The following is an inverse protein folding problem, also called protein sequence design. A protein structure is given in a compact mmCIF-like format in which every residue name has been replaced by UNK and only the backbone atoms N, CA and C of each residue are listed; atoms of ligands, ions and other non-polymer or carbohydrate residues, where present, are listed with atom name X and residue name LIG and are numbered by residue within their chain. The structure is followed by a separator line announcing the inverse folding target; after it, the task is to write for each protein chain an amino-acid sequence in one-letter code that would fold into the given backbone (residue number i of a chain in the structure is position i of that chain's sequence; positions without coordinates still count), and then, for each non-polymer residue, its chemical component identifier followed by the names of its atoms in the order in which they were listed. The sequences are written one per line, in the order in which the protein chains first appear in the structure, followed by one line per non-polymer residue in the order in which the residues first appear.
data_IF_578735959570
#
_entry.id   IF_578735959570
#
_cell.length_a   1.000
_cell.length_b   1.000
_cell.length_c   1.000
_cell.angle_alpha   90.00
_cell.angle_beta   90.00
_cell.angle_gamma   90.00
#
_symmetry.space_group_name_H-M   'P 1'
#
loop_
_entity.id
_entity.type
_entity.pdbx_description
1 polymer ?
#
# COMPACT_ATOMS: atom_id res chain seq x y z
N UNK A 1 0.10 25.76 43.68
CA UNK A 1 0.14 24.55 43.13
C UNK A 1 -0.37 24.92 42.13
N UNK A 2 -0.55 26.05 40.49
CA UNK A 2 -1.19 24.76 39.26
C UNK A 2 -0.75 24.26 39.09
N UNK A 3 -2.38 23.13 39.06
CA UNK A 3 -2.25 21.66 38.08
C UNK A 3 -2.07 22.68 36.38
N UNK A 4 -0.94 22.08 35.78
CA UNK A 4 -0.71 22.23 34.58
C UNK A 4 -1.37 21.21 33.82
N UNK A 5 -2.96 21.48 34.04
CA UNK A 5 -3.62 20.59 33.12
C UNK A 5 -2.93 20.48 31.18
N UNK A 6 -2.50 19.32 30.98
CA UNK A 6 -1.93 18.79 29.70
C UNK A 6 -3.85 18.99 28.65
N UNK A 7 -3.84 20.59 28.33
CA UNK A 7 -4.66 20.72 27.25
C UNK A 7 -3.70 20.27 26.07
N UNK A 8 -3.88 19.30 25.47
CA UNK A 8 -3.93 19.16 23.63
C UNK A 8 -5.13 19.79 23.19
N UNK A 9 -3.96 21.05 22.80
CA UNK A 9 -4.75 22.43 21.91
C UNK A 9 -4.22 22.24 20.35
N UNK A 10 -5.14 20.61 20.15
CA UNK A 10 -4.61 20.71 18.74
C UNK A 10 -6.77 20.91 18.02
N UNK A 11 -6.34 21.90 17.17
CA UNK A 11 -8.34 22.38 16.36
C UNK A 11 -7.68 22.10 15.22
N UNK A 12 -7.96 21.19 14.57
CA UNK A 12 -8.00 20.68 13.03
C UNK A 12 -9.49 20.35 12.64
N UNK A 13 -9.45 20.15 11.63
CA UNK A 13 -10.81 19.00 11.10
C UNK A 13 -10.54 18.75 9.95
N UNK A 14 -11.11 17.50 9.31
CA UNK A 14 -10.56 17.03 8.59
C UNK A 14 -11.64 15.94 7.85
N UNK A 15 -11.53 15.42 6.26
CA UNK A 15 -13.17 14.82 5.70
C UNK A 15 -11.90 13.83 4.98
N UNK A 16 -12.83 12.40 5.57
CA UNK A 16 -11.89 11.32 4.64
C UNK A 16 -12.68 10.58 3.92
N UNK A 17 -12.64 9.97 3.22
CA UNK A 17 -13.46 9.52 2.37
C UNK A 17 -12.82 8.38 1.72
N UNK A 18 -13.13 7.21 1.83
CA UNK A 18 -12.52 5.93 1.51
C UNK A 18 -13.77 4.64 0.51
N UNK A 19 -13.33 4.19 -0.40
CA UNK A 19 -13.56 2.99 -1.02
C UNK A 19 -12.77 1.57 -0.78
N UNK A 20 -13.72 0.70 -0.70
CA UNK A 20 -12.84 -0.32 -1.01
C UNK A 20 -13.77 -1.38 -1.15
N UNK A 21 -13.11 -2.16 -2.66
CA UNK A 21 -14.21 -3.28 -2.80
C UNK A 21 -13.29 -4.95 -3.50
N UNK A 22 -14.00 -5.67 -3.34
CA UNK A 22 -13.12 -7.14 -3.68
C UNK A 22 -14.13 -7.76 -4.60
N UNK A 23 -13.96 -8.22 -5.73
CA UNK A 23 -15.00 -9.25 -6.27
C UNK A 23 -13.60 -10.18 -7.33
N UNK A 24 -14.47 -11.47 -7.16
CA UNK A 24 -14.47 -12.59 -8.17
C UNK A 24 -14.77 -12.47 -9.78
N UNK A 25 -13.46 -12.19 -10.37
CA UNK A 25 -13.58 -11.98 -12.08
C UNK A 25 -13.83 -12.75 -12.70
N UNK A 26 -13.62 -14.46 -11.91
CA UNK A 26 -14.22 -15.64 -12.35
C UNK A 26 -13.16 -16.69 -11.01
N UNK A 27 -13.80 -18.07 -11.01
CA UNK A 27 -13.03 -18.50 -9.66
C UNK A 27 -11.48 -19.08 -9.51
N UNK A 28 -10.99 -18.51 -10.58
CA UNK A 28 -9.68 -18.60 -10.89
C UNK A 28 -8.78 -17.14 -10.95
N UNK A 29 -9.75 -16.10 -10.41
CA UNK A 29 -9.55 -14.97 -10.46
C UNK A 29 -10.45 -13.37 -9.90
N UNK A 30 -9.16 -12.76 -9.08
CA UNK A 30 -9.94 -11.69 -8.27
C UNK A 30 -9.24 -10.28 -8.50
N UNK A 31 -10.25 -9.63 -8.32
CA UNK A 31 -9.72 -7.63 -8.15
C UNK A 31 -10.32 -7.44 -6.63
N UNK A 32 -9.52 -6.30 -6.07
CA UNK A 32 -9.17 -5.63 -5.12
C UNK A 32 -8.99 -4.16 -5.36
N UNK A 33 -10.09 -3.41 -5.03
CA UNK A 33 -9.49 -1.46 -5.42
C UNK A 33 -9.86 -1.40 -3.49
N UNK A 34 -8.97 -0.13 -4.08
CA UNK A 34 -9.22 0.88 -2.64
C UNK A 34 -8.80 2.59 -2.74
N UNK A 35 -9.43 2.94 -2.84
CA UNK A 35 -9.17 4.55 -3.14
C UNK A 35 -9.33 5.11 -1.78
N UNK A 36 -9.12 6.35 -1.46
CA UNK A 36 -8.95 7.01 -0.56
C UNK A 36 -8.51 8.21 -0.85
N UNK A 37 -9.25 9.88 -0.64
CA UNK A 37 -9.08 10.83 -0.42
C UNK A 37 -9.41 11.63 0.66
N UNK A 38 -8.78 12.92 0.92
CA UNK A 38 -8.95 13.58 2.31
C UNK A 38 -8.68 14.86 2.17
N UNK A 39 -8.97 15.76 2.73
CA UNK A 39 -8.54 17.35 3.35
C UNK A 39 -8.88 17.91 4.28
N UNK A 40 -7.35 18.15 4.81
CA UNK A 40 -7.42 18.70 6.57
C UNK A 40 -7.78 20.37 6.31
N UNK A 41 -8.54 20.74 7.19
CA UNK A 41 -8.89 22.47 7.34
C UNK A 41 -8.27 22.31 9.24
N UNK A 42 -8.05 23.48 8.71
CA UNK A 42 -7.38 24.88 10.47
C UNK A 42 -6.05 23.89 10.99
N UNK A 43 -5.12 23.89 10.04
CA UNK A 43 -3.75 22.62 10.11
C UNK A 43 -3.13 23.31 11.38
N UNK A 44 -3.18 24.61 11.85
CA UNK A 44 -2.29 25.64 12.46
C UNK A 44 -1.09 24.97 13.22
N UNK A 45 -2.17 23.95 14.13
CA UNK A 45 -1.47 23.73 15.80
C UNK A 45 -1.81 21.69 15.59
N UNK A 46 -1.39 21.32 14.82
CA UNK A 46 -1.32 19.82 14.23
C UNK A 46 -0.11 19.04 14.62
N UNK A 47 -0.55 18.11 15.56
CA UNK A 47 1.35 17.57 15.63
C UNK A 47 1.09 16.24 14.72
N UNK A 48 2.16 15.76 14.56
CA UNK A 48 3.01 14.87 13.31
C UNK A 48 1.74 13.61 13.57
N UNK A 49 1.81 13.22 14.94
CA UNK A 49 1.26 11.79 14.81
C UNK A 49 -0.49 11.97 14.36
N UNK A 50 -1.06 12.86 13.93
CA UNK A 50 -2.51 13.75 13.56
C UNK A 50 -2.51 13.95 12.29
N UNK A 51 -1.29 13.83 11.34
CA UNK A 51 -0.94 13.51 10.18
C UNK A 51 -1.87 12.99 9.46
N UNK A 52 -2.62 12.04 8.27
CA UNK A 52 -2.64 11.31 7.76
C UNK A 52 -0.98 10.28 7.60
N UNK A 53 -1.48 9.10 7.61
CA UNK A 53 -0.11 8.42 7.24
C UNK A 53 -0.87 6.97 6.55
N UNK A 54 0.29 6.54 5.58
CA UNK A 54 -0.13 5.33 4.52
C UNK A 54 0.57 4.25 5.28
N UNK A 55 -0.39 3.27 4.35
CA UNK A 55 0.78 2.10 4.99
C UNK A 55 2.08 2.08 4.42
N UNK A 56 2.97 1.68 4.10
CA UNK A 56 4.12 1.76 3.71
C UNK A 56 4.98 0.47 4.80
N UNK A 57 6.20 0.07 4.05
CA UNK A 57 6.55 -1.29 4.50
C UNK A 57 8.10 -1.23 3.64
N UNK A 58 8.90 -0.47 4.20
CA UNK A 58 10.27 -0.16 4.07
C UNK A 58 11.58 -1.71 4.35
N UNK A 59 10.71 -2.82 5.03
CA UNK A 59 11.32 -3.99 5.38
C UNK A 59 11.51 -5.22 4.27
N UNK A 60 12.29 -5.84 3.70
CA UNK A 60 12.80 -6.48 3.04
C UNK A 60 11.41 -7.75 3.41
N UNK A 61 11.60 -8.00 4.70
CA UNK A 61 10.97 -9.65 5.19
C UNK A 61 9.94 -9.05 5.90
N UNK A 62 8.69 -9.23 5.73
CA UNK A 62 7.25 -9.08 6.58
C UNK A 62 6.50 -10.08 6.91
N UNK A 63 5.68 -9.99 8.00
CA UNK A 63 4.56 -10.45 8.62
C UNK A 63 3.21 -10.60 7.75
N UNK A 64 3.01 -9.55 6.82
CA UNK A 64 2.13 -9.06 6.22
C UNK A 64 1.89 -9.06 4.48
N UNK A 65 0.36 -9.81 3.85
CA UNK A 65 0.09 -9.70 2.59
C UNK A 65 0.93 -7.92 2.25
N UNK A 66 0.50 -8.37 0.75
CA UNK A 66 1.49 -6.86 -0.14
C UNK A 66 0.11 -5.88 -0.27
N UNK A 67 -1.28 -6.28 0.03
CA UNK A 67 -2.02 -5.69 -0.68
C UNK A 67 -2.31 -4.11 0.51
N UNK A 68 -2.66 -2.90 -0.26
CA UNK A 68 -2.99 -2.22 0.08
C UNK A 68 -1.53 -1.74 0.74
N UNK A 69 -0.65 -1.69 0.66
CA UNK A 69 0.52 -1.40 1.52
C UNK A 69 1.72 -0.59 0.20
N UNK A 70 2.07 0.44 0.72
CA UNK A 70 3.55 0.82 -0.58
C UNK A 70 5.07 0.75 0.08
N UNK A 71 5.00 -0.37 -1.09
CA UNK A 71 6.45 -1.32 -0.82
C UNK A 71 8.18 -0.69 -1.05
N UNK A 72 8.08 0.41 -1.84
CA UNK A 72 9.08 1.09 -1.75
C UNK A 72 9.46 2.41 -1.44
N UNK A 73 8.17 3.02 -0.39
CA UNK A 73 8.42 4.79 -0.34
C UNK A 73 8.82 4.43 1.09
N UNK A 74 9.93 5.53 1.63
CA UNK A 74 9.92 5.00 3.22
C UNK A 74 8.61 5.47 4.13
N UNK A 75 8.87 4.75 5.47
CA UNK A 75 7.09 5.22 6.16
C UNK A 75 7.46 6.65 6.42
N UNK A 76 6.44 7.23 6.88
CA UNK A 76 6.46 9.23 6.90
C UNK A 76 6.80 9.74 5.87
N UNK A 77 7.40 9.35 4.65
CA UNK A 77 7.55 10.14 3.58
C UNK A 77 6.52 11.02 3.04
N UNK A 78 5.53 10.09 2.84
CA UNK A 78 3.87 10.09 1.89
C UNK A 78 3.16 11.01 2.82
N UNK A 79 3.61 11.34 4.43
CA UNK A 79 2.22 11.23 5.52
C UNK A 79 2.20 13.35 5.25
N UNK A 80 0.71 13.30 5.66
CA UNK A 80 0.46 14.86 5.13
C UNK A 80 -0.26 14.95 6.53
N UNK A 81 -0.72 16.65 6.17
CA UNK A 81 -1.61 17.50 7.13
C UNK A 81 -2.70 18.30 6.12
N UNK A 82 -2.36 17.95 4.63
CA UNK A 82 -3.41 18.99 3.83
C UNK A 82 -4.08 17.96 3.01
N UNK A 83 -4.30 17.61 1.61
CA UNK A 83 -4.63 17.37 1.03
C UNK A 83 -3.97 15.68 0.42
N UNK A 84 -4.84 14.71 0.16
CA UNK A 84 -4.05 13.60 -0.30
C UNK A 84 -5.34 12.96 -1.14
N UNK A 85 -4.84 11.79 -2.26
CA UNK A 85 -5.36 10.98 -3.38
C UNK A 85 -4.45 9.60 -3.07
N UNK A 86 -5.42 8.52 -2.53
CA UNK A 86 -4.81 7.02 -2.34
C UNK A 86 -5.28 6.35 -3.32
N UNK A 87 -4.98 5.75 -3.98
CA UNK A 87 -5.79 4.85 -5.01
C UNK A 87 -4.69 3.58 -5.07
N UNK A 88 -5.27 2.18 -4.55
CA UNK A 88 -4.35 0.69 -4.89
C UNK A 88 -5.21 -0.45 -5.59
N UNK A 89 -4.79 -1.02 -6.36
CA UNK A 89 -5.74 -2.30 -6.62
C UNK A 89 -4.67 -3.66 -7.27
N UNK A 90 -5.08 -4.64 -6.76
CA UNK A 90 -4.75 -6.26 -6.86
C UNK A 90 -5.39 -7.08 -8.00
N UNK A 91 -4.84 -7.02 -8.78
CA UNK A 91 -5.30 -8.46 -9.74
C UNK A 91 -4.76 -9.69 -9.12
N UNK A 92 -5.16 -10.32 -9.13
CA UNK A 92 -5.15 -11.71 -8.55
C UNK A 92 -5.09 -12.60 -9.04
N UNK A 93 -4.29 -13.69 -9.57
CA UNK A 93 -4.85 -14.38 -10.66
C UNK A 93 -3.87 -16.20 -10.53
N UNK A 94 -4.78 -17.26 -10.82
CA UNK A 94 -4.31 -18.38 -10.82
C UNK A 94 -3.06 -18.60 -12.13
N UNK A 95 -2.23 -19.41 -12.13
CA UNK A 95 -1.81 -19.56 -13.61
C UNK A 95 -1.39 -18.04 -14.46
N UNK A 96 -1.14 -16.90 -14.46
CA UNK A 96 -1.23 -15.97 -15.13
C UNK A 96 0.16 -15.97 -16.03
N UNK A 97 1.43 -16.12 -15.60
CA UNK A 97 2.47 -16.14 -16.10
C UNK A 97 2.99 -17.10 -15.95
N UNK A 98 2.87 -17.68 -14.53
CA UNK A 98 3.63 -19.26 -14.54
C UNK A 98 3.09 -20.50 -15.23
N UNK A 99 2.07 -20.09 -16.07
CA UNK A 99 1.54 -21.01 -17.12
C UNK A 99 2.61 -21.06 -18.07
N UNK A 100 3.30 -20.68 -18.40
CA UNK A 100 4.24 -20.52 -19.76
C UNK A 100 5.72 -21.32 -19.41
N UNK A 101 5.87 -21.31 -17.66
CA UNK A 101 6.64 -22.23 -17.15
C UNK A 101 6.19 -23.88 -16.83
N UNK A 102 6.76 -24.79 -17.43
CA UNK A 102 6.72 -25.93 -17.45
C UNK A 102 6.91 -26.76 -16.13
N UNK A 103 8.45 -25.99 -15.91
CA UNK A 103 9.03 -26.93 -14.63
C UNK A 103 8.49 -26.78 -13.23
N UNK A 104 7.62 -26.32 -12.92
CA UNK A 104 7.17 -25.74 -11.90
C UNK A 104 5.72 -26.38 -11.29
N UNK A 105 5.64 -26.84 -10.49
CA UNK A 105 4.96 -27.79 -10.19
C UNK A 105 3.74 -26.47 -9.00
N UNK A 106 2.56 -26.02 -10.35
CA UNK A 106 1.96 -24.76 -10.06
C UNK A 106 0.62 -25.19 -9.08
N UNK A 107 0.22 -26.19 -8.87
CA UNK A 107 -0.77 -26.43 -7.94
C UNK A 107 -1.44 -25.53 -6.93
N UNK A 108 -0.62 -24.98 -6.11
CA UNK A 108 -0.99 -23.88 -5.12
C UNK A 108 -0.58 -22.67 -5.06
N UNK A 109 -0.13 -22.39 -6.13
CA UNK A 109 0.54 -20.41 -5.94
C UNK A 109 0.00 -20.01 -7.16
N UNK A 110 -0.30 -18.42 -6.47
CA UNK A 110 -1.68 -17.44 -7.35
C UNK A 110 0.00 -16.69 -7.62
N UNK A 111 -0.60 -15.71 -8.54
CA UNK A 111 -0.03 -14.76 -8.94
C UNK A 111 -0.94 -13.60 -8.62
N UNK A 112 -0.19 -12.47 -8.48
CA UNK A 112 -1.08 -10.84 -8.33
C UNK A 112 0.07 -9.97 -8.87
N UNK A 113 -0.66 -8.92 -9.68
CA UNK A 113 -0.34 -8.02 -10.14
C UNK A 113 -0.87 -6.53 -9.23
N UNK A 114 0.20 -5.72 -8.93
CA UNK A 114 -0.48 -4.78 -8.09
C UNK A 114 -0.23 -3.35 -8.63
N UNK A 115 -1.05 -1.77 -8.51
CA UNK A 115 -0.94 -0.88 -9.19
C UNK A 115 -1.14 -0.23 -7.77
N UNK A 116 -0.09 0.54 -6.97
CA UNK A 116 -0.62 1.48 -6.21
C UNK A 116 -0.44 3.11 -6.73
N UNK A 117 -1.06 3.99 -6.62
CA UNK A 117 -0.80 5.72 -6.61
C UNK A 117 -1.06 6.80 -5.47
N UNK A 118 -0.05 7.44 -4.87
CA UNK A 118 -0.49 8.15 -3.88
C UNK A 118 -0.07 9.91 -4.47
N UNK A 119 -0.95 10.49 -4.03
CA UNK A 119 -0.15 12.24 -4.41
C UNK A 119 -0.91 12.79 -2.91
N UNK A 120 0.27 14.10 -2.69
CA UNK A 120 -0.02 14.60 -2.10
C UNK A 120 0.44 15.70 -2.02
N UNK A 121 0.29 17.41 -1.44
CA UNK A 121 1.17 18.20 -1.72
C UNK A 121 2.51 18.11 -1.76
N UNK A 122 2.94 17.35 -1.00
CA UNK A 122 4.33 17.38 -0.74
C UNK A 122 5.20 16.51 -1.44
N UNK A 123 4.95 15.45 -1.74
CA UNK A 123 5.19 13.76 -2.40
C UNK A 123 4.88 14.17 -3.92
N UNK A 124 4.19 14.76 -4.51
CA UNK A 124 3.75 15.03 -5.93
C UNK A 124 3.55 13.66 -6.87
N UNK A 125 2.49 12.94 -7.65
CA UNK A 125 2.60 12.00 -8.15
C UNK A 125 2.95 10.93 -7.94
N UNK A 126 3.32 9.88 -7.17
CA UNK A 126 3.93 8.57 -6.29
C UNK A 126 3.11 7.21 -7.20
N UNK A 127 3.88 6.72 -7.70
CA UNK A 127 3.05 5.20 -8.15
C UNK A 127 3.84 4.51 -7.88
N UNK A 128 3.29 2.69 -7.97
CA UNK A 128 4.27 1.75 -7.64
C UNK A 128 3.38 0.68 -8.93
N UNK A 129 4.50 0.04 -9.10
CA UNK A 129 4.00 -1.26 -10.03
C UNK A 129 4.71 -2.60 -9.53
N UNK A 130 3.78 -3.82 -8.78
CA UNK A 130 4.61 -4.72 -8.14
C UNK A 130 3.97 -5.84 -9.10
N UNK A 131 4.61 -6.98 -8.97
CA UNK A 131 4.01 -8.34 -9.31
C UNK A 131 4.73 -9.41 -8.14
N UNK A 132 3.70 -10.23 -7.74
CA UNK A 132 3.98 -10.76 -6.56
C UNK A 132 3.15 -12.44 -7.08
N UNK A 133 4.39 -13.60 -6.37
CA UNK A 133 3.93 -14.97 -6.25
C UNK A 133 3.67 -15.43 -5.29
N UNK A 134 2.15 -15.74 -4.68
CA UNK A 134 1.80 -15.85 -3.50
C UNK A 134 1.43 -17.24 -3.25
N UNK A 135 1.52 -17.69 -1.66
CA UNK A 135 1.30 -19.42 -1.35
C UNK A 135 2.03 -19.82 -1.75
N UNK A 136 3.62 -19.85 -1.73
CA UNK A 136 4.94 -20.51 -1.91
C UNK A 136 5.10 -21.23 -0.96
N UNK A 137 5.43 -22.77 -0.92
CA UNK A 137 5.16 -23.72 0.26
C UNK A 137 4.11 -23.28 1.36
N UNK A 138 3.11 -22.84 0.68
CA UNK A 138 1.84 -22.55 1.56
C UNK A 138 2.07 -21.57 2.83
N UNK A 139 3.31 -21.03 3.17
CA UNK A 139 3.46 -20.01 3.66
C UNK A 139 4.14 -18.87 3.48
N UNK A 140 4.49 -18.24 1.79
CA UNK A 140 5.43 -17.27 1.44
C UNK A 140 4.47 -16.83 0.56
N UNK A 141 5.60 -15.38 0.09
CA UNK A 141 5.01 -14.25 -0.84
C UNK A 141 6.14 -13.70 -0.99
N UNK A 142 6.65 -13.99 -2.38
CA UNK A 142 7.64 -12.96 -2.95
C UNK A 142 6.89 -11.77 -3.87
N UNK A 143 7.14 -10.54 -3.86
CA UNK A 143 6.66 -9.45 -4.50
C UNK A 143 8.49 -8.76 -5.54
N UNK A 144 8.08 -8.44 -6.38
CA UNK A 144 9.30 -7.09 -6.89
C UNK A 144 8.54 -5.96 -7.43
N UNK A 145 8.18 -4.98 -6.67
CA UNK A 145 7.79 -3.63 -6.75
C UNK A 145 8.44 -2.65 -7.41
N UNK A 146 8.53 -1.74 -8.53
CA UNK A 146 9.12 -0.80 -9.03
C UNK A 146 8.44 0.39 -8.73
N UNK A 147 9.13 1.64 -8.31
CA UNK A 147 8.49 2.59 -7.69
C UNK A 147 8.74 4.19 -8.64
N UNK A 148 7.79 5.19 -8.83
CA UNK A 148 8.18 6.34 -9.39
C UNK A 148 7.69 7.07 -8.89
N UNK A 149 8.04 8.46 -9.17
CA UNK A 149 7.64 9.31 -8.59
C UNK A 149 7.47 10.22 -10.03
N UNK A 150 6.43 11.16 -10.45
CA UNK A 150 6.04 11.59 -11.99
C UNK A 150 6.50 10.39 -12.76
N UNK A 151 7.48 10.96 -13.86
CA UNK A 151 7.58 9.71 -14.82
C UNK A 151 8.91 9.14 -15.01
N UNK A 152 10.03 9.83 -13.05
CA UNK A 152 10.97 9.46 -13.36
C UNK A 152 11.02 7.81 -12.25
N UNK A 153 12.07 7.28 -13.03
CA UNK A 153 12.13 5.72 -11.85
C UNK A 153 13.13 5.75 -10.40
N UNK A 154 12.77 5.60 -9.65
CA UNK A 154 12.74 5.39 -7.78
C UNK A 154 13.67 4.59 -7.60
N UNK A 155 12.69 3.50 -7.44
CA UNK A 155 13.83 2.26 -7.10
C UNK A 155 12.74 0.97 -7.53
N UNK A 156 13.36 0.04 -7.52
CA UNK A 156 13.21 -1.41 -7.22
C UNK A 156 13.51 -1.90 -6.12
N UNK A 157 12.26 -3.16 -5.89
CA UNK A 157 12.55 -3.73 -4.57
C UNK A 157 12.17 -5.06 -4.25
N UNK A 158 12.47 -6.31 -3.59
CA UNK A 158 12.18 -7.37 -3.81
C UNK A 158 11.50 -7.86 -2.26
N UNK A 159 10.51 -7.96 -2.18
CA UNK A 159 9.64 -8.34 -0.79
C UNK A 159 9.33 -9.59 -0.66
N UNK A 160 9.48 -10.12 0.68
CA UNK A 160 9.13 -11.69 1.35
C UNK A 160 8.53 -11.42 2.31
N UNK A 161 6.76 -12.13 1.95
CA UNK A 161 6.11 -11.75 3.25
C UNK A 161 5.67 -13.38 4.18
N UNK A 162 5.72 -13.42 5.17
CA UNK A 162 5.52 -14.97 5.60
C UNK A 162 4.15 -14.97 5.85
N UNK A 163 3.26 -15.49 5.62
CA UNK A 163 1.62 -15.82 6.02
C UNK A 163 1.75 -16.57 7.21
N UNK A 164 1.62 -15.71 8.66
CA UNK A 164 1.62 -17.03 9.69
C UNK A 164 -0.19 -17.38 9.70
N UNK A 165 -0.25 -18.64 9.71
CA UNK A 165 -1.75 -19.46 10.22
C UNK A 165 -2.12 -18.78 11.37
#
# INVERSE_FOLDING_TARGET
MEEDGFSSESDFSHLDLSYHQQANISPSAGIDIYAGAGYFFNTGKMHFSQFKHFKTNEIPVMLNFFTHTFQNINDYDPSTNKSYLNIGSELRKEYFLLRYLSLINKRTWSESLHLNYLTTPDLNNYWEAGYSLNSLFFVGNVGVFTGFKGSKFESVMVKLTISGY
#
